data_IF_459535396154
#
_entry.id   IF_459535396154
#
_cell.length_a   1.000
_cell.length_b   1.000
_cell.length_c   1.000
_cell.angle_alpha   90.00
_cell.angle_beta   90.00
_cell.angle_gamma   90.00
#
_symmetry.space_group_name_H-M   'P 1'
#
loop_
_entity.id
_entity.type
_entity.pdbx_description
1 polymer ?
#
# COMPACT_ATOMS: atom_id res chain seq x y z
N UNK A 1 23.27 3.47 12.60
CA UNK A 1 22.87 3.47 11.00
C UNK A 1 21.64 2.17 11.42
N UNK A 2 21.51 1.22 12.38
CA UNK A 2 20.31 -0.22 12.54
C UNK A 2 19.47 0.21 13.69
N UNK A 3 19.97 1.37 14.68
CA UNK A 3 18.57 2.04 15.55
C UNK A 3 17.56 2.77 13.74
N UNK A 4 18.31 2.95 13.24
CA UNK A 4 17.45 3.99 12.16
C UNK A 4 16.99 3.03 11.18
N UNK A 5 17.63 2.09 10.76
CA UNK A 5 16.78 1.03 9.75
C UNK A 5 15.89 0.46 11.04
N UNK A 6 16.04 -0.30 11.90
CA UNK A 6 14.66 -0.93 12.43
C UNK A 6 13.64 0.30 13.00
N UNK A 7 13.69 1.20 13.20
CA UNK A 7 12.39 2.13 13.29
C UNK A 7 11.86 2.74 11.99
N UNK A 8 12.81 2.17 10.70
CA UNK A 8 11.91 2.69 9.64
C UNK A 8 11.26 1.40 9.67
N UNK A 9 11.82 -0.08 9.85
CA UNK A 9 10.87 -0.89 9.31
C UNK A 9 9.98 -1.29 10.18
N UNK A 10 9.93 -0.40 11.68
CA UNK A 10 8.67 -0.40 12.74
C UNK A 10 7.46 0.26 12.33
N UNK A 11 8.01 1.97 11.70
CA UNK A 11 7.22 2.24 10.68
C UNK A 11 6.62 1.77 9.80
N UNK A 12 7.11 1.13 8.73
CA UNK A 12 6.38 0.44 7.74
C UNK A 12 5.73 -0.13 7.84
N UNK A 13 5.89 -1.38 9.01
CA UNK A 13 5.30 -2.13 9.45
C UNK A 13 4.03 -1.62 9.85
N UNK A 14 3.66 -0.57 11.04
CA UNK A 14 2.45 -0.30 10.94
C UNK A 14 1.65 0.39 9.80
N UNK A 15 2.21 1.15 9.20
CA UNK A 15 1.65 1.63 7.69
C UNK A 15 1.31 0.58 6.96
N UNK A 16 2.04 -0.55 6.98
CA UNK A 16 1.08 -1.86 6.12
C UNK A 16 0.07 -2.30 7.13
N UNK A 17 0.18 -2.40 8.20
CA UNK A 17 -0.88 -2.96 8.98
C UNK A 17 -2.11 -1.68 9.10
N UNK A 18 -1.74 -0.88 8.89
CA UNK A 18 -2.99 0.83 8.53
C UNK A 18 -3.24 0.11 7.32
N UNK A 19 -2.85 0.27 6.19
CA UNK A 19 -3.36 -0.20 4.87
C UNK A 19 -4.18 -1.36 4.54
N UNK A 20 -3.60 -2.61 5.52
CA UNK A 20 -4.76 -3.56 5.29
C UNK A 20 -5.88 -3.70 6.36
N UNK A 21 -5.84 -2.91 7.48
CA UNK A 21 -7.50 -2.60 8.23
C UNK A 21 -7.82 -1.94 7.42
N UNK A 22 -7.30 -0.74 6.53
CA UNK A 22 -8.03 0.45 6.28
C UNK A 22 -8.63 -0.43 4.92
N UNK A 23 -7.52 -1.13 4.59
CA UNK A 23 -8.30 -2.08 3.03
C UNK A 23 -9.47 -2.78 3.32
N UNK A 24 -9.45 -3.35 4.67
CA UNK A 24 -10.35 -4.84 4.52
C UNK A 24 -11.64 -3.85 5.02
N UNK A 25 -12.05 -3.19 5.90
CA UNK A 25 -12.97 -2.30 6.97
C UNK A 25 -13.29 -1.27 5.89
N UNK A 26 -12.54 -0.86 4.79
CA UNK A 26 -12.97 0.40 4.10
C UNK A 26 -13.36 1.87 4.15
N UNK A 27 -12.59 1.98 5.70
CA UNK A 27 -12.69 2.95 6.38
C UNK A 27 -11.62 3.70 6.79
N UNK A 28 -11.28 5.00 6.84
CA UNK A 28 -10.11 5.52 7.75
C UNK A 28 -9.96 7.19 6.76
N UNK A 29 -8.65 7.51 6.80
CA UNK A 29 -8.34 8.77 5.96
C UNK A 29 -7.85 8.36 4.72
N UNK A 30 -8.04 6.90 4.02
CA UNK A 30 -7.93 6.63 2.65
C UNK A 30 -9.09 6.91 1.85
N UNK A 31 -10.22 6.80 2.57
CA UNK A 31 -11.71 7.13 1.94
C UNK A 31 -12.38 8.63 1.97
N UNK A 32 -11.61 9.48 2.33
CA UNK A 32 -12.13 10.27 3.12
C UNK A 32 -11.89 11.03 1.84
N UNK A 33 -12.24 10.98 0.71
CA UNK A 33 -12.55 11.61 -0.82
C UNK A 33 -13.10 12.43 -1.41
N UNK A 34 -13.04 13.55 -1.55
CA UNK A 34 -14.01 14.18 -3.06
C UNK A 34 -14.36 13.92 -3.88
N UNK A 35 -14.60 12.75 -4.12
CA UNK A 35 -14.71 12.51 -5.51
C UNK A 35 -16.42 12.33 -6.00
N UNK A 36 -17.23 13.08 -7.01
CA UNK A 36 -18.08 12.79 -7.18
C UNK A 36 -18.94 11.61 -7.01
N UNK A 37 -20.33 11.53 -6.53
CA UNK A 37 -20.98 10.38 -5.99
C UNK A 37 -21.78 9.60 -6.75
N UNK A 38 -21.19 9.75 -7.97
CA UNK A 38 -21.25 8.77 -8.86
C UNK A 38 -19.88 7.54 -8.89
N UNK A 39 -19.13 7.96 -8.56
CA UNK A 39 -17.99 6.79 -8.89
C UNK A 39 -17.82 6.90 -7.08
N UNK A 40 -17.82 7.40 -6.25
CA UNK A 40 -17.50 7.35 -4.64
C UNK A 40 -17.41 5.68 -4.75
N UNK A 41 -18.39 5.07 -4.52
CA UNK A 41 -18.32 3.67 -4.06
C UNK A 41 -17.46 2.69 -5.05
N UNK A 42 -16.83 2.96 -6.59
CA UNK A 42 -16.33 2.25 -7.10
C UNK A 42 -15.17 2.46 -6.65
N UNK A 43 -14.37 4.37 -6.68
CA UNK A 43 -12.93 4.68 -6.04
C UNK A 43 -12.80 4.12 -5.04
N UNK A 44 -13.61 3.47 -3.74
CA UNK A 44 -13.70 3.35 -2.56
C UNK A 44 -13.34 1.50 -2.74
N UNK A 45 -13.70 1.03 -3.51
CA UNK A 45 -14.00 -0.62 -3.69
C UNK A 45 -12.20 -0.74 -4.42
N UNK A 46 -11.72 -0.14 -5.23
CA UNK A 46 -10.94 0.18 -6.07
C UNK A 46 -9.89 0.45 -4.51
N UNK A 47 -9.36 1.61 -4.29
CA UNK A 47 -8.62 1.74 -3.17
C UNK A 47 -8.84 0.85 -2.28
N UNK A 48 -9.59 -0.19 -1.63
CA UNK A 48 -9.45 -1.11 -1.06
C UNK A 48 -8.84 -2.06 -1.54
N UNK A 49 -8.70 -2.40 -2.48
CA UNK A 49 -8.19 -3.43 -3.09
C UNK A 49 -6.53 -3.38 -3.15
N UNK A 50 -6.42 -1.98 -3.57
CA UNK A 50 -4.96 -1.94 -3.50
C UNK A 50 -4.41 -1.28 -2.49
N UNK A 51 -5.22 -0.83 -1.51
CA UNK A 51 -4.59 -0.83 -0.18
C UNK A 51 -4.36 -2.01 0.67
N UNK A 52 -5.34 -3.13 0.84
CA UNK A 52 -4.77 -4.57 1.12
C UNK A 52 -3.65 -5.43 0.56
N UNK A 53 -3.23 -4.92 -0.92
CA UNK A 53 -2.42 -5.92 -1.44
C UNK A 53 -0.68 -4.99 -0.86
N UNK A 54 -1.14 -3.79 -0.87
CA UNK A 54 0.21 -2.82 -0.35
C UNK A 54 0.01 -3.19 1.17
N UNK A 55 -0.47 -3.09 1.62
CA UNK A 55 -0.64 -3.74 3.39
C UNK A 55 0.18 -4.48 3.69
N UNK A 56 -0.69 -5.75 2.81
CA UNK A 56 0.45 -7.04 2.52
C UNK A 56 1.70 -6.63 1.98
N UNK A 57 2.52 -6.49 1.22
CA UNK A 57 3.62 -6.66 0.70
C UNK A 57 4.45 -5.66 1.16
N UNK A 58 4.16 -4.22 2.21
CA UNK A 58 4.67 -3.68 2.89
C UNK A 58 4.71 -4.25 4.25
N UNK A 59 3.87 -5.29 4.89
CA UNK A 59 4.24 -5.72 6.33
C UNK A 59 4.93 -6.88 6.04
N UNK A 60 5.02 -7.42 5.01
CA UNK A 60 6.37 -8.63 4.42
C UNK A 60 7.40 -8.14 3.90
N UNK A 61 7.51 -7.13 3.98
CA UNK A 61 8.59 -6.36 3.76
C UNK A 61 9.35 -6.07 4.61
N UNK A 62 8.60 -5.68 6.31
CA UNK A 62 9.07 -4.93 6.87
C UNK A 62 9.65 -6.15 7.82
N UNK A 63 8.59 -7.10 8.38
CA UNK A 63 9.10 -8.14 9.03
C UNK A 63 9.79 -8.90 8.22
N UNK A 64 10.73 -9.43 6.93
CA UNK A 64 11.98 -9.56 6.78
C UNK A 64 12.69 -8.81 6.93
N UNK A 65 12.59 -7.40 7.33
CA UNK A 65 13.57 -6.46 7.53
C UNK A 65 14.05 -6.61 8.85
N UNK A 66 13.04 -6.75 10.15
CA UNK A 66 12.85 -6.85 11.25
C UNK A 66 13.53 -7.98 12.04
N UNK A 67 13.49 -8.76 11.48
CA UNK A 67 13.46 -10.90 11.96
C UNK A 67 15.58 -10.54 10.97
N UNK A 68 15.76 -9.48 10.34
CA UNK A 68 17.14 -9.23 9.49
C UNK A 68 17.47 -10.91 9.18
N UNK A 69 16.35 -11.67 8.04
CA UNK A 69 16.45 -12.95 7.27
C UNK A 69 17.69 -12.56 5.97
N UNK A 70 19.08 -12.74 6.41
CA UNK A 70 19.86 -12.33 5.88
C UNK A 70 20.01 -13.42 4.62
N UNK A 71 19.47 -14.71 4.55
CA UNK A 71 19.28 -15.33 3.69
C UNK A 71 18.35 -15.24 2.25
N UNK A 72 17.10 -13.83 2.78
CA UNK A 72 16.11 -13.44 2.00
C UNK A 72 16.57 -12.34 1.57
N UNK A 73 17.44 -11.59 1.52
CA UNK A 73 17.89 -10.22 0.35
C UNK A 73 17.16 -9.94 -0.77
N UNK A 74 17.15 -10.90 -1.85
CA UNK A 74 16.82 -11.22 -2.84
C UNK A 74 15.50 -11.18 -3.08
N UNK A 75 14.40 -11.75 -1.76
CA UNK A 75 13.07 -11.53 -1.79
C UNK A 75 12.75 -10.38 -1.65
N UNK A 76 13.93 -9.92 -0.77
CA UNK A 76 13.01 -8.43 0.16
C UNK A 76 13.22 -7.11 -1.33
N UNK A 77 14.25 -7.70 -2.04
CA UNK A 77 14.65 -6.27 -3.35
C UNK A 77 13.10 -6.80 -4.19
N UNK A 78 12.79 -8.03 -4.21
CA UNK A 78 11.69 -8.60 -5.10
C UNK A 78 10.23 -7.94 -4.86
N UNK A 79 10.14 -7.53 -3.44
CA UNK A 79 8.83 -7.55 -2.61
C UNK A 79 8.67 -5.89 -2.61
N UNK A 80 10.04 -4.90 -2.88
CA UNK A 80 10.44 -3.29 -2.94
C UNK A 80 9.64 -3.42 -4.35
N UNK A 81 10.33 -4.46 -5.16
CA UNK A 81 10.08 -4.18 -6.39
C UNK A 81 8.19 -4.22 -6.98
N UNK A 82 8.02 -5.23 -6.43
CA UNK A 82 6.46 -4.86 -6.62
C UNK A 82 5.58 -4.13 -5.50
N UNK A 83 6.31 -3.99 -4.77
CA UNK A 83 5.57 -2.16 -4.09
C UNK A 83 5.74 -1.13 -5.31
N UNK A 84 6.45 -0.87 -6.18
CA UNK A 84 6.65 0.00 -7.18
C UNK A 84 6.26 -0.15 -8.36
N UNK A 85 5.64 -1.63 -8.87
CA UNK A 85 4.72 -1.73 -9.84
C UNK A 85 3.06 -1.80 -9.18
N UNK A 86 2.98 -1.82 -8.11
CA UNK A 86 1.96 -1.62 -7.37
C UNK A 86 1.43 -0.47 -7.77
N UNK A 87 2.52 0.45 -7.11
CA UNK A 87 2.20 1.92 -6.72
C UNK A 87 1.90 2.86 -8.61
N UNK A 88 3.01 2.02 -9.83
CA UNK A 88 2.26 2.22 -10.98
C UNK A 88 1.05 2.16 -11.72
N UNK A 89 0.73 0.99 -11.34
CA UNK A 89 -0.76 0.15 -11.41
C UNK A 89 -1.87 1.13 -11.16
N UNK A 90 -1.03 1.44 -9.70
CA UNK A 90 -2.40 2.03 -8.94
C UNK A 90 -2.94 3.40 -9.72
N UNK A 91 -1.82 4.14 -9.87
CA UNK A 91 -1.55 5.58 -11.01
C UNK A 91 -2.37 5.45 -12.19
N UNK A 92 -2.08 4.20 -13.27
CA UNK A 92 -2.16 4.07 -14.28
C UNK A 92 -3.88 3.63 -14.36
N UNK A 93 -4.42 3.01 -13.57
CA UNK A 93 -5.92 2.55 -13.28
C UNK A 93 -6.51 3.37 -12.62
N UNK A 94 -6.44 4.15 -12.06
CA UNK A 94 -7.10 5.50 -11.60
C UNK A 94 -6.76 6.62 -12.62
N UNK A 95 -5.82 6.87 -13.55
CA UNK A 95 -6.30 7.83 -14.01
C UNK A 95 -6.89 7.38 -15.74
N UNK A 96 -6.93 6.15 -15.96
CA UNK A 96 -7.66 5.80 -16.96
C UNK A 96 -9.06 5.18 -16.64
N UNK A 97 -9.18 5.17 -15.27
CA UNK A 97 -11.01 4.87 -15.34
C UNK A 97 -11.46 6.81 -14.93
N UNK A 98 -10.71 6.78 -13.64
CA UNK A 98 -11.29 7.84 -13.01
C UNK A 98 -11.17 9.63 -13.61
N UNK A 99 -10.33 9.35 -14.52
CA UNK A 99 -9.28 10.58 -14.83
C UNK A 99 -10.22 11.61 -15.61
N UNK A 100 -11.33 10.69 -16.22
CA UNK A 100 -12.57 12.17 -16.78
C UNK A 100 -13.21 13.27 -15.99
N UNK A 101 -12.86 12.28 -14.40
CA UNK A 101 -14.20 12.65 -13.44
C UNK A 101 -12.98 13.75 -12.37
N UNK A 102 -11.99 13.52 -12.96
CA UNK A 102 -10.82 14.32 -11.57
C UNK A 102 -10.33 15.76 -13.04
N UNK A 103 -11.38 16.39 -12.59
CA UNK A 103 -11.25 17.82 -13.43
C UNK A 103 -10.40 18.45 -12.42
#
# INVERSE_FOLDING_TARGET
MKDIDNLIALLNLVLGLYFLIAGIVRKGSLYKNDYPKEIQAEARRTISFFSIIAGILLTAVSCLDIYQVQNMQWLNYTLWGMCMLLVIICVIYFKKKFGRYLK
#
